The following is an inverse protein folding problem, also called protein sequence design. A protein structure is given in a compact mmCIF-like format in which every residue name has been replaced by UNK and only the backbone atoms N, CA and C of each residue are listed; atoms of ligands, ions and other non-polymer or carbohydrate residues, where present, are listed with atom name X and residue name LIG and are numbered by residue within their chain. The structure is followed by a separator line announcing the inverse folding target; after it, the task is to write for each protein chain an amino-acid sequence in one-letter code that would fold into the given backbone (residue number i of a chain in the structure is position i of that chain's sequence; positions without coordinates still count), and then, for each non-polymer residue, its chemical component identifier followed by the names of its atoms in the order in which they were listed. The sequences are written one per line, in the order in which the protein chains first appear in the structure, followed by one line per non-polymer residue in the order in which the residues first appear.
data_IF_087599634699
#
_entry.id   IF_087599634699
#
_cell.length_a   1.000
_cell.length_b   1.000
_cell.length_c   1.000
_cell.angle_alpha   90.00
_cell.angle_beta   90.00
_cell.angle_gamma   90.00
#
_symmetry.space_group_name_H-M   'P 1'
#
loop_
_entity.id
_entity.type
_entity.pdbx_description
1 polymer ?
#
# COMPACT_ATOMS: atom_id res chain seq x y z
N UNK A 1 20.42 -8.26 -19.58
CA UNK A 1 19.05 -9.17 -20.42
C UNK A 1 18.32 -8.73 -19.20
N UNK A 2 16.84 -8.51 -20.17
CA UNK A 2 15.36 -7.95 -19.26
C UNK A 2 14.40 -9.48 -19.24
N UNK A 3 13.70 -9.65 -17.72
CA UNK A 3 13.13 -11.15 -17.36
C UNK A 3 12.01 -10.47 -17.51
N UNK A 4 11.04 -11.28 -17.46
CA UNK A 4 9.89 -11.43 -17.53
C UNK A 4 8.61 -10.12 -16.90
N UNK A 5 9.50 -9.74 -15.51
CA UNK A 5 8.82 -8.63 -14.42
C UNK A 5 9.34 -7.17 -14.96
N UNK A 6 10.64 -7.02 -16.00
CA UNK A 6 10.90 -5.51 -16.04
C UNK A 6 12.44 -5.85 -15.49
N UNK A 7 12.63 -6.98 -14.46
CA UNK A 7 13.93 -7.14 -14.23
C UNK A 7 15.72 -7.55 -14.85
N UNK A 8 16.86 -6.86 -14.32
CA UNK A 8 17.32 -6.86 -15.47
C UNK A 8 18.93 -7.66 -13.98
N UNK A 9 19.32 -8.84 -14.31
CA UNK A 9 20.67 -9.16 -13.50
C UNK A 9 22.22 -8.97 -14.22
N UNK A 10 22.76 -8.46 -13.28
CA UNK A 10 24.26 -8.38 -13.30
C UNK A 10 24.74 -9.62 -13.03
N UNK A 11 26.02 -10.21 -13.51
CA UNK A 11 26.59 -10.84 -12.62
C UNK A 11 28.04 -10.60 -12.97
N UNK A 12 29.47 -11.07 -12.24
CA UNK A 12 30.64 -10.44 -12.04
C UNK A 12 30.80 -9.01 -12.59
N UNK A 13 32.53 -9.34 -13.61
CA UNK A 13 33.14 -7.94 -14.15
C UNK A 13 34.45 -8.57 -13.77
N UNK A 14 35.15 -7.13 -14.14
CA UNK A 14 36.63 -6.80 -13.96
C UNK A 14 36.86 -5.97 -13.83
N UNK A 15 38.03 -5.53 -12.68
CA UNK A 15 38.42 -4.16 -12.12
C UNK A 15 39.60 -4.31 -12.34
N UNK A 16 40.66 -4.21 -13.27
CA UNK A 16 41.96 -3.88 -13.54
C UNK A 16 41.96 -4.89 -14.13
N UNK A 17 43.69 -5.67 -13.94
CA UNK A 17 43.74 -6.80 -14.89
C UNK A 17 43.55 -7.80 -14.21
N UNK A 18 43.81 -8.17 -12.70
CA UNK A 18 43.66 -9.07 -11.68
C UNK A 18 42.71 -8.88 -10.92
N UNK A 19 41.57 -8.49 -10.97
CA UNK A 19 40.12 -8.53 -9.98
C UNK A 19 38.76 -9.22 -11.24
N UNK A 20 38.36 -9.99 -10.87
CA UNK A 20 36.99 -10.70 -11.08
C UNK A 20 36.12 -10.90 -10.20
N UNK A 21 34.97 -10.50 -10.41
CA UNK A 21 34.37 -10.11 -9.91
C UNK A 21 33.00 -11.79 -9.39
N UNK A 22 32.25 -11.85 -8.17
CA UNK A 22 31.16 -12.87 -8.78
C UNK A 22 30.36 -12.67 -7.78
N UNK A 23 29.86 -11.45 -7.62
CA UNK A 23 28.63 -11.16 -6.99
C UNK A 23 27.89 -10.91 -8.50
N UNK A 24 26.37 -10.85 -7.90
CA UNK A 24 25.26 -10.84 -8.58
C UNK A 24 24.20 -9.41 -8.40
N UNK A 25 23.93 -8.84 -9.03
CA UNK A 25 22.72 -7.85 -8.04
C UNK A 25 21.26 -8.34 -9.70
N UNK A 26 20.62 -7.54 -9.15
CA UNK A 26 19.27 -7.81 -9.69
C UNK A 26 19.01 -6.16 -9.82
N UNK A 27 18.39 -5.41 -11.02
CA UNK A 27 17.88 -4.12 -11.07
C UNK A 27 16.29 -4.51 -11.14
N UNK A 28 15.46 -3.96 -10.78
CA UNK A 28 13.81 -3.70 -10.68
C UNK A 28 13.56 -2.27 -11.82
N UNK A 29 13.05 -2.63 -12.49
CA UNK A 29 12.56 -1.24 -13.81
C UNK A 29 11.17 -1.04 -13.85
N UNK A 30 10.37 -2.04 -12.97
CA UNK A 30 9.17 -1.81 -12.53
C UNK A 30 8.42 -0.64 -11.73
N UNK A 31 9.48 0.08 -11.13
CA UNK A 31 9.41 0.99 -9.57
C UNK A 31 9.53 2.22 -10.45
N UNK A 32 9.74 2.59 -11.41
CA UNK A 32 10.29 3.86 -12.08
C UNK A 32 11.40 4.20 -11.54
N UNK A 33 12.16 3.75 -10.81
CA UNK A 33 13.95 4.25 -10.66
C UNK A 33 14.32 2.95 -10.68
N UNK A 34 15.72 3.69 -10.28
CA UNK A 34 17.23 2.24 -10.19
C UNK A 34 17.01 1.50 -9.13
N UNK A 35 16.66 0.26 -8.51
CA UNK A 35 16.33 -0.45 -7.40
C UNK A 35 17.31 -1.58 -7.38
N UNK A 36 18.62 -1.57 -7.06
CA UNK A 36 19.11 -2.30 -7.43
C UNK A 36 19.81 -3.48 -6.15
N UNK A 37 19.40 -4.88 -6.18
CA UNK A 37 19.28 -5.72 -4.92
C UNK A 37 20.40 -6.89 -5.51
N UNK A 38 21.91 -6.76 -4.24
CA UNK A 38 22.50 -7.73 -3.99
C UNK A 38 21.87 -9.14 -3.91
N UNK A 39 22.24 -10.19 -4.92
CA UNK A 39 21.26 -11.36 -4.64
C UNK A 39 22.61 -12.18 -4.26
N UNK A 40 22.46 -13.01 -3.07
CA UNK A 40 23.32 -14.22 -2.36
C UNK A 40 22.80 -15.63 -2.60
N UNK A 41 24.02 -16.50 -3.35
CA UNK A 41 23.45 -17.60 -3.75
C UNK A 41 24.28 -18.79 -2.74
N UNK A 42 23.87 -19.98 -2.30
CA UNK A 42 24.85 -21.03 -1.89
C UNK A 42 25.88 -21.74 -2.65
N UNK A 43 25.92 -21.53 -3.76
CA UNK A 43 27.06 -21.60 -4.82
C UNK A 43 26.75 -20.76 -5.60
N UNK A 44 27.73 -20.19 -6.19
CA UNK A 44 27.82 -19.28 -7.52
C UNK A 44 28.96 -19.46 -8.27
N UNK A 45 29.29 -18.97 -9.64
CA UNK A 45 29.91 -18.81 -10.36
C UNK A 45 31.58 -18.39 -9.84
N UNK A 46 32.14 -18.81 -10.10
CA UNK A 46 34.07 -18.34 -9.79
C UNK A 46 33.89 -16.99 -10.21
N UNK A 47 34.68 -15.63 -10.16
CA UNK A 47 34.47 -14.34 -10.61
C UNK A 47 35.11 -14.38 -11.81
N UNK A 48 34.88 -13.61 -12.89
CA UNK A 48 34.75 -13.40 -14.09
C UNK A 48 34.25 -12.51 -15.30
N UNK A 49 35.17 -12.58 -16.50
CA UNK A 49 34.54 -11.18 -17.07
C UNK A 49 34.12 -11.79 -18.88
N UNK A 50 33.66 -11.33 -19.41
CA UNK A 50 33.08 -12.02 -21.00
C UNK A 50 32.44 -12.80 -21.18
N UNK A 51 31.84 -13.51 -19.96
CA UNK A 51 30.81 -14.70 -19.88
C UNK A 51 29.40 -14.16 -21.21
N UNK A 52 29.06 -14.92 -21.74
CA UNK A 52 27.44 -14.69 -22.56
C UNK A 52 26.26 -15.37 -21.33
N UNK A 53 25.63 -14.15 -21.50
CA UNK A 53 24.22 -14.47 -20.25
C UNK A 53 23.04 -14.11 -20.91
N UNK A 54 21.95 -15.24 -21.19
CA UNK A 54 20.66 -14.86 -21.63
C UNK A 54 19.53 -15.15 -20.51
N UNK A 55 18.41 -14.86 -21.09
CA UNK A 55 17.37 -15.04 -20.09
C UNK A 55 15.96 -16.09 -21.08
N UNK A 56 15.87 -17.22 -20.26
CA UNK A 56 14.63 -18.03 -20.72
C UNK A 56 13.48 -17.13 -20.26
N UNK A 57 12.40 -16.68 -21.19
CA UNK A 57 11.11 -16.28 -20.36
C UNK A 57 10.24 -17.42 -20.09
N UNK A 58 10.53 -18.33 -20.94
CA UNK A 58 9.40 -19.86 -20.50
C UNK A 58 9.60 -20.43 -18.98
N UNK A 59 11.37 -20.63 -18.84
CA UNK A 59 11.47 -21.25 -17.67
C UNK A 59 12.01 -20.06 -16.62
N UNK A 60 11.74 -19.11 -16.57
CA UNK A 60 11.98 -18.06 -16.02
C UNK A 60 12.95 -17.94 -15.32
N UNK A 61 14.03 -18.05 -16.07
CA UNK A 61 15.97 -18.68 -15.65
C UNK A 61 16.60 -17.72 -16.49
N UNK A 62 17.84 -17.30 -15.83
CA UNK A 62 18.86 -16.94 -16.70
C UNK A 62 20.01 -17.70 -16.91
N UNK A 63 20.38 -17.92 -17.80
CA UNK A 63 21.45 -18.91 -18.21
C UNK A 63 22.87 -17.86 -18.75
N UNK A 64 24.04 -18.35 -17.88
CA UNK A 64 25.27 -17.82 -17.75
C UNK A 64 26.45 -18.79 -18.69
N UNK A 65 27.09 -18.70 -19.76
CA UNK A 65 27.66 -19.63 -20.02
C UNK A 65 29.34 -19.01 -20.38
N UNK A 66 30.54 -19.68 -19.88
CA UNK A 66 31.76 -19.46 -19.97
C UNK A 66 31.84 -18.04 -19.45
N UNK A 67 33.35 -17.41 -19.86
CA UNK A 67 33.90 -16.06 -19.55
C UNK A 67 35.58 -16.56 -19.02
N UNK A 68 35.83 -15.68 -18.94
CA UNK A 68 37.67 -15.58 -17.95
C UNK A 68 37.83 -15.20 -16.63
N UNK A 69 38.44 -16.18 -15.75
CA UNK A 69 38.79 -16.04 -14.55
C UNK A 69 39.61 -15.36 -13.70
N UNK A 70 40.60 -14.63 -15.42
CA UNK A 70 41.99 -14.19 -14.66
C UNK A 70 43.21 -15.40 -15.19
N UNK A 71 42.52 -16.52 -15.20
CA UNK A 71 43.94 -17.66 -15.53
C UNK A 71 42.93 -18.77 -16.59
N UNK A 72 41.98 -18.83 -17.05
CA UNK A 72 41.50 -19.95 -17.73
C UNK A 72 40.25 -19.32 -18.49
N UNK A 73 39.94 -19.32 -19.94
CA UNK A 73 38.68 -19.28 -20.54
C UNK A 73 37.76 -20.42 -20.21
N UNK A 74 36.62 -20.16 -19.68
CA UNK A 74 35.87 -21.08 -18.76
C UNK A 74 34.74 -21.52 -19.86
N UNK A 75 34.34 -22.70 -20.18
CA UNK A 75 33.02 -23.30 -20.77
C UNK A 75 31.54 -24.08 -20.06
N UNK A 76 32.03 -23.59 -18.85
CA UNK A 76 30.82 -23.87 -17.31
C UNK A 76 29.70 -23.56 -17.84
N UNK A 77 28.49 -24.33 -17.62
CA UNK A 77 26.85 -23.61 -17.87
C UNK A 77 26.18 -22.91 -16.56
N UNK A 78 25.63 -21.97 -15.80
CA UNK A 78 25.10 -21.50 -15.11
C UNK A 78 23.96 -21.52 -15.05
N UNK A 79 22.96 -22.02 -14.21
CA UNK A 79 21.54 -21.73 -14.27
C UNK A 79 21.19 -20.77 -12.92
N UNK A 80 20.77 -19.97 -13.18
CA UNK A 80 20.22 -18.79 -11.80
C UNK A 80 18.61 -18.84 -12.02
N UNK A 81 18.04 -19.98 -11.25
CA UNK A 81 16.34 -19.87 -10.66
C UNK A 81 16.61 -18.21 -10.29
N UNK A 82 15.92 -17.25 -11.06
CA UNK A 82 14.82 -16.25 -10.03
C UNK A 82 13.73 -16.54 -9.67
N UNK A 83 13.01 -17.53 -10.63
CA UNK A 83 11.62 -18.00 -9.24
C UNK A 83 11.84 -17.95 -8.06
N UNK A 84 12.12 -16.74 -7.67
CA UNK A 84 12.21 -16.83 -6.23
C UNK A 84 11.99 -17.85 -5.63
N UNK A 85 12.34 -18.53 -4.69
CA UNK A 85 12.52 -19.19 -3.94
C UNK A 85 12.45 -17.58 -2.54
N UNK A 86 11.73 -16.47 -2.38
CA UNK A 86 11.62 -15.73 -1.75
C UNK A 86 11.11 -17.07 -0.28
N UNK A 87 11.74 -16.57 0.44
CA UNK A 87 11.82 -17.57 1.69
C UNK A 87 10.06 -17.17 1.90
N UNK A 88 9.49 -16.54 1.41
CA UNK A 88 8.21 -16.14 1.74
C UNK A 88 7.49 -15.31 0.28
N UNK A 89 6.63 -16.36 -0.08
CA UNK A 89 5.77 -15.98 -1.63
C UNK A 89 4.42 -14.93 -0.69
N UNK A 90 4.94 -13.53 -1.27
CA UNK A 90 3.95 -12.48 -0.72
C UNK A 90 2.93 -12.53 -1.75
N UNK A 91 1.61 -12.43 -1.54
CA UNK A 91 0.26 -12.47 -2.43
C UNK A 91 -0.33 -11.26 -2.47
N UNK A 92 -0.08 -10.29 -1.25
CA UNK A 92 -0.47 -9.28 -1.30
C UNK A 92 0.18 -8.09 -0.34
N UNK A 93 0.36 -6.66 -0.80
CA UNK A 93 0.02 -6.02 0.29
C UNK A 93 -0.48 -5.06 0.25
N UNK A 94 -1.60 -3.93 1.04
CA UNK A 94 -2.44 -3.24 0.47
C UNK A 94 -2.30 -2.13 2.01
N UNK A 95 -2.68 -0.89 1.56
CA UNK A 95 -2.73 0.28 2.84
C UNK A 95 -4.13 0.82 2.40
N UNK A 96 -5.12 1.01 3.12
CA UNK A 96 -5.80 1.87 3.43
C UNK A 96 -5.96 2.90 4.75
N UNK A 97 -6.19 3.82 4.20
CA UNK A 97 -6.67 5.06 5.23
C UNK A 97 -8.70 4.90 5.27
N UNK A 98 -8.92 4.56 6.97
CA UNK A 98 -9.94 4.41 7.01
C UNK A 98 -10.48 4.62 8.36
N UNK A 99 -11.54 5.52 8.77
CA UNK A 99 -11.45 5.23 10.17
C UNK A 99 -10.72 5.96 11.25
N UNK A 100 -9.92 6.77 10.54
CA UNK A 100 -9.05 7.83 10.74
C UNK A 100 -7.74 6.54 11.29
N UNK A 101 -7.64 5.81 11.02
CA UNK A 101 -6.30 4.99 11.10
C UNK A 101 -6.04 4.41 9.77
N UNK A 102 -4.15 4.20 9.54
CA UNK A 102 -3.85 3.48 8.67
C UNK A 102 -3.89 2.00 8.83
N UNK A 103 -4.58 1.20 7.82
CA UNK A 103 -4.77 -0.29 7.99
C UNK A 103 -3.92 -1.08 6.87
N UNK A 104 -2.61 -1.89 7.16
CA UNK A 104 -2.09 -2.31 6.36
C UNK A 104 -2.30 -3.67 6.49
N UNK A 105 -2.75 -4.33 5.89
CA UNK A 105 -2.77 -5.66 5.33
C UNK A 105 -1.63 -6.31 4.00
N UNK A 106 -1.77 -7.33 4.81
CA UNK A 106 -0.84 -8.73 3.73
C UNK A 106 -0.85 -9.76 4.17
N UNK A 107 -0.78 -10.53 2.49
CA UNK A 107 -1.17 -12.15 3.04
C UNK A 107 0.16 -13.04 2.14
N UNK A 108 0.71 -13.88 3.09
CA UNK A 108 1.05 -14.75 2.42
C UNK A 108 0.89 -16.02 1.23
N UNK A 109 1.08 -16.73 1.23
CA UNK A 109 1.09 -18.27 0.01
C UNK A 109 1.93 -19.20 0.68
N UNK A 110 3.03 -19.21 1.00
CA UNK A 110 4.12 -19.67 1.92
C UNK A 110 5.06 -18.90 2.51
N UNK A 111 5.57 -19.73 3.94
CA UNK A 111 6.39 -19.05 4.37
C UNK A 111 7.75 -19.78 4.81
N UNK A 112 8.54 -19.76 4.70
CA UNK A 112 10.05 -20.73 4.85
C UNK A 112 10.94 -19.76 5.65
N UNK A 113 11.28 -20.34 7.12
CA UNK A 113 12.00 -20.05 7.93
C UNK A 113 11.61 -18.43 8.25
N UNK A 114 10.62 -17.86 8.43
CA UNK A 114 10.05 -16.52 8.52
C UNK A 114 9.80 -16.01 9.92
N UNK A 115 10.94 -15.36 10.16
CA UNK A 115 11.21 -14.85 11.98
C UNK A 115 9.83 -13.76 11.90
N UNK A 116 9.57 -12.67 11.08
CA UNK A 116 8.40 -12.19 10.54
C UNK A 116 8.72 -10.58 9.78
N UNK A 117 7.65 -9.44 10.15
CA UNK A 117 8.06 -8.80 9.10
C UNK A 117 8.13 -6.93 10.21
N UNK A 118 9.15 -6.31 9.67
CA UNK A 118 9.38 -5.11 9.67
C UNK A 118 8.25 -3.83 8.74
N UNK A 119 7.44 -3.28 9.63
CA UNK A 119 7.15 -2.62 9.01
C UNK A 119 7.49 -0.96 8.83
N UNK A 120 8.09 -0.92 7.59
CA UNK A 120 8.77 0.40 7.48
C UNK A 120 7.85 1.24 6.48
N UNK A 121 7.99 2.58 6.95
CA UNK A 121 7.34 3.92 6.48
C UNK A 121 8.14 4.89 6.33
N UNK A 122 7.87 5.93 5.08
CA UNK A 122 8.27 7.04 4.39
C UNK A 122 7.63 8.26 4.24
N UNK A 123 8.23 9.11 4.07
CA UNK A 123 7.40 10.10 3.37
C UNK A 123 8.42 10.64 2.05
N UNK A 124 9.09 10.29 1.68
CA UNK A 124 10.05 10.70 0.91
C UNK A 124 10.15 9.97 -0.47
N UNK A 125 10.47 8.34 0.11
CA UNK A 125 10.61 7.17 -0.39
C UNK A 125 11.88 7.26 -0.54
N UNK A 126 12.83 7.55 0.34
CA UNK A 126 14.54 7.77 0.59
C UNK A 126 14.52 6.87 1.85
N UNK A 127 14.21 7.84 2.66
CA UNK A 127 14.49 7.29 4.34
C UNK A 127 13.22 6.55 4.99
N UNK A 128 13.42 4.96 5.47
CA UNK A 128 12.20 4.83 5.61
C UNK A 128 12.50 4.79 7.49
N UNK A 129 11.69 5.10 8.40
CA UNK A 129 11.70 4.90 9.62
C UNK A 129 10.94 3.37 9.84
N UNK A 130 11.85 2.33 11.05
CA UNK A 130 10.74 1.43 11.38
C UNK A 130 9.89 1.85 12.24
N UNK A 131 8.70 1.24 11.97
CA UNK A 131 6.82 1.74 12.98
C UNK A 131 6.89 0.54 13.46
N UNK A 132 6.94 -0.70 13.43
CA UNK A 132 6.42 -1.99 13.63
C UNK A 132 7.07 -2.84 13.70
N UNK A 133 6.62 -4.23 14.83
CA UNK A 133 7.18 -5.63 13.39
C UNK A 133 5.74 -6.42 13.66
N UNK A 134 5.86 -6.99 12.84
CA UNK A 134 4.85 -8.55 13.46
C UNK A 134 5.43 -9.96 13.10
N UNK A 135 5.28 -10.85 13.48
CA UNK A 135 6.37 -12.25 13.77
C UNK A 135 5.27 -12.83 12.90
N UNK A 136 6.30 -13.58 12.24
CA UNK A 136 6.00 -14.55 11.14
C UNK A 136 5.30 -15.48 11.76
N UNK A 137 4.99 -17.01 10.60
CA UNK A 137 4.52 -18.58 11.08
C UNK A 137 5.92 -19.05 10.91
N UNK A 138 7.10 -18.65 10.46
CA UNK A 138 8.11 -19.72 10.90
C UNK A 138 8.30 -20.39 9.29
N UNK A 139 7.85 -21.75 9.45
CA UNK A 139 7.62 -22.41 7.67
C UNK A 139 6.36 -22.46 7.85
N UNK A 140 5.48 -22.25 6.91
CA UNK A 140 3.93 -23.15 6.31
C UNK A 140 3.94 -23.12 5.07
N UNK A 141 3.32 -24.19 4.78
CA UNK A 141 2.63 -24.41 2.78
C UNK A 141 1.21 -23.53 3.03
N UNK A 142 0.44 -23.13 4.51
CA UNK A 142 -0.67 -22.55 4.13
C UNK A 142 -0.25 -21.04 4.37
N UNK A 143 -1.67 -20.54 3.59
CA UNK A 143 -1.58 -18.77 3.20
C UNK A 143 -1.98 -17.82 4.73
N UNK A 144 -1.05 -17.18 4.60
CA UNK A 144 -1.12 -16.36 6.45
C UNK A 144 -2.18 -15.32 6.02
N UNK A 145 -2.82 -14.47 7.34
CA UNK A 145 -2.83 -13.02 6.41
C UNK A 145 -2.23 -12.25 7.66
N UNK A 146 -2.50 -11.01 7.97
CA UNK A 146 -1.54 -10.28 8.66
C UNK A 146 -2.57 -8.81 8.88
N UNK A 147 -2.11 -7.99 9.56
CA UNK A 147 -2.44 -6.90 9.92
C UNK A 147 -1.71 -6.00 10.82
N UNK A 148 -1.65 -4.84 10.27
CA UNK A 148 -0.88 -3.45 11.22
C UNK A 148 -1.45 -2.14 10.81
N UNK A 149 -2.01 -1.57 12.59
CA UNK A 149 -2.04 -0.35 12.52
C UNK A 149 -1.53 0.68 12.74
N UNK A 150 -1.50 1.74 12.14
CA UNK A 150 -0.33 2.93 12.40
C UNK A 150 -1.79 4.13 12.69
N UNK A 151 -1.22 5.01 13.59
CA UNK A 151 -2.07 5.72 14.04
C UNK A 151 -1.59 6.98 14.48
N UNK A 152 0.08 6.88 13.89
CA UNK A 152 0.83 8.07 14.51
C UNK A 152 0.98 8.63 12.84
N UNK A 153 0.11 9.40 12.31
CA UNK A 153 0.12 10.07 11.06
C UNK A 153 0.03 11.82 10.89
N UNK A 154 0.44 12.44 10.04
CA UNK A 154 -0.42 13.88 9.94
C UNK A 154 -1.36 13.50 8.32
N UNK A 155 -2.04 14.58 7.88
CA UNK A 155 -2.37 14.65 6.33
C UNK A 155 -1.20 14.86 5.17
N UNK A 156 -1.25 13.82 4.51
CA UNK A 156 0.46 13.88 3.45
C UNK A 156 -0.13 12.63 2.55
N UNK A 157 1.08 11.98 2.12
CA UNK A 157 1.29 10.93 1.32
C UNK A 157 2.30 9.98 1.99
N UNK A 158 1.73 8.80 2.32
CA UNK A 158 3.03 8.05 3.12
C UNK A 158 3.47 6.54 2.03
N UNK A 159 4.37 6.45 2.37
CA UNK A 159 4.66 5.53 1.37
C UNK A 159 5.23 4.03 2.48
N UNK A 160 4.84 3.09 1.92
CA UNK A 160 5.10 1.73 3.13
C UNK A 160 5.71 0.51 2.30
N UNK A 161 6.45 0.15 2.63
CA UNK A 161 7.14 -1.72 2.62
C UNK A 161 7.01 -2.45 3.81
N UNK A 162 7.34 -3.55 3.60
CA UNK A 162 7.64 -4.62 4.33
C UNK A 162 8.83 -4.86 4.32
N UNK A 163 9.76 -5.17 5.57
CA UNK A 163 10.91 -5.95 5.54
C UNK A 163 10.85 -7.51 5.94
N UNK A 164 10.56 -7.97 5.56
CA UNK A 164 10.62 -9.73 5.66
C UNK A 164 12.09 -10.20 6.65
N UNK A 165 11.96 -10.99 7.43
CA UNK A 165 13.30 -11.08 8.06
C UNK A 165 13.35 -12.51 8.37
N UNK A 166 14.20 -13.32 8.56
CA UNK A 166 14.12 -15.49 8.14
C UNK A 166 14.75 -15.27 9.61
N UNK A 167 14.96 -16.30 10.42
CA UNK A 167 15.78 -16.60 11.49
C UNK A 167 17.26 -16.75 11.34
N UNK A 168 17.54 -16.95 9.78
CA UNK A 168 18.70 -17.24 9.69
C UNK A 168 19.65 -15.40 9.95
N UNK A 169 18.77 -14.35 9.79
CA UNK A 169 18.77 -12.80 9.66
C UNK A 169 18.55 -12.37 8.36
N UNK A 170 18.65 -13.21 7.42
CA UNK A 170 18.61 -12.51 5.95
C UNK A 170 16.79 -11.96 5.82
N UNK A 171 16.65 -11.11 4.67
CA UNK A 171 15.81 -10.18 4.32
C UNK A 171 15.64 -9.86 3.06
N UNK A 172 13.86 -9.74 3.03
CA UNK A 172 13.55 -9.19 1.50
C UNK A 172 12.85 -8.09 2.22
N UNK A 173 12.80 -7.14 1.50
CA UNK A 173 11.92 -6.52 0.85
C UNK A 173 10.87 -6.63 0.09
N UNK A 174 9.14 -6.12 0.02
CA UNK A 174 8.02 -6.10 -0.30
C UNK A 174 8.00 -4.74 -1.82
N UNK A 175 7.14 -4.57 -2.41
CA UNK A 175 7.05 -3.75 -3.21
C UNK A 175 6.55 -2.35 -2.07
N UNK A 176 6.68 -1.25 -2.87
CA UNK A 176 5.86 -0.04 -2.19
C UNK A 176 4.53 -0.02 -2.75
N UNK A 177 3.94 0.80 -1.83
CA UNK A 177 2.47 1.07 -1.75
C UNK A 177 3.04 2.10 -1.11
N UNK A 178 1.89 2.77 -1.63
CA UNK A 178 1.54 4.53 -0.95
C UNK A 178 -0.25 4.24 -0.33
N UNK A 179 0.08 5.52 1.20
CA UNK A 179 -1.53 6.00 1.30
C UNK A 179 -1.65 7.14 1.17
N UNK A 180 -2.50 7.75 1.16
CA UNK A 180 -3.05 9.40 0.81
C UNK A 180 -3.99 9.44 1.96
N UNK A 181 -3.60 10.03 2.77
CA UNK A 181 -4.31 10.76 3.48
C UNK A 181 -4.58 12.27 3.81
N UNK A 182 -5.93 12.23 3.43
CA UNK A 182 -7.26 13.77 3.00
C UNK A 182 -7.86 13.70 4.35
N UNK A 183 -7.41 14.30 5.15
CA UNK A 183 -8.69 14.96 6.67
C UNK A 183 -9.05 16.22 5.92
N UNK A 184 -10.32 16.62 6.46
CA UNK A 184 -10.83 17.56 6.10
C UNK A 184 -10.04 18.63 7.22
N UNK A 185 -9.70 20.12 6.95
CA UNK A 185 -9.70 21.07 8.02
C UNK A 185 -9.96 21.81 8.45
N UNK A 186 -11.77 21.52 7.87
CA UNK A 186 -12.83 22.60 8.29
C UNK A 186 -14.16 21.58 8.82
N UNK A 187 -14.45 21.68 9.95
CA UNK A 187 -16.64 20.97 9.79
C UNK A 187 -17.45 21.71 9.11
N UNK A 188 -17.51 21.14 8.04
CA UNK A 188 -18.94 21.83 7.44
C UNK A 188 -19.93 20.91 6.77
N UNK A 189 -21.17 21.98 6.74
CA UNK A 189 -22.25 20.84 5.70
C UNK A 189 -22.51 21.79 4.25
N UNK A 190 -22.30 21.19 3.59
CA UNK A 190 -22.70 21.54 2.10
C UNK A 190 -23.80 21.40 1.86
N UNK A 191 -24.17 22.88 0.66
CA UNK A 191 -25.55 22.66 0.55
C UNK A 191 -26.23 20.95 -0.45
N UNK A 192 -27.37 20.66 -0.35
CA UNK A 192 -27.67 19.79 -0.51
C UNK A 192 -27.84 19.20 -2.22
N UNK A 193 -28.08 18.54 -2.70
CA UNK A 193 -28.00 18.26 -4.29
C UNK A 193 -28.62 17.49 -4.60
N UNK A 194 -29.24 16.96 -5.38
CA UNK A 194 -30.00 18.84 -5.91
C UNK A 194 -30.56 19.23 -4.64
N UNK A 195 -30.83 21.05 -5.33
CA UNK A 195 -31.39 21.46 -4.43
C UNK A 195 -32.51 22.80 -5.51
N UNK A 196 -33.85 22.43 -5.64
CA UNK A 196 -34.82 22.08 -5.12
C UNK A 196 -34.47 20.38 -6.02
N UNK A 197 -35.35 19.70 -4.66
CA UNK A 197 -35.14 18.12 -4.92
C UNK A 197 -36.51 17.60 -5.03
N UNK A 198 -36.71 16.53 -5.95
CA UNK A 198 -37.62 15.80 -6.24
C UNK A 198 -37.20 14.31 -5.53
N UNK A 199 -38.42 13.53 -4.78
CA UNK A 199 -37.55 12.61 -3.81
C UNK A 199 -36.79 12.56 -2.95
N UNK A 200 -35.35 12.53 -3.65
CA UNK A 200 -34.19 11.86 -2.98
C UNK A 200 -33.12 13.29 -2.93
N UNK A 201 -32.10 13.36 -2.74
CA UNK A 201 -31.35 14.41 -2.45
C UNK A 201 -29.87 13.82 -1.83
N UNK A 202 -28.68 14.60 -2.43
CA UNK A 202 -27.78 14.34 -1.32
C UNK A 202 -27.12 15.17 -0.62
N UNK A 203 -26.65 15.38 0.70
CA UNK A 203 -26.23 15.74 2.00
C UNK A 203 -24.61 15.48 1.88
N UNK A 204 -23.46 16.10 2.08
CA UNK A 204 -22.45 16.52 1.77
C UNK A 204 -21.68 17.14 3.38
N UNK A 205 -21.03 16.54 4.11
CA UNK A 205 -20.46 17.05 5.21
C UNK A 205 -19.25 16.64 5.15
N UNK A 206 -18.39 17.26 6.10
CA UNK A 206 -16.94 16.76 6.05
C UNK A 206 -16.48 17.04 7.96
N UNK A 207 -15.81 16.31 8.58
CA UNK A 207 -15.62 16.58 10.02
C UNK A 207 -13.90 16.44 10.10
N UNK A 208 -13.56 17.38 10.56
CA UNK A 208 -11.99 17.14 10.84
C UNK A 208 -10.99 17.11 12.24
N UNK A 209 -12.42 15.81 12.45
CA UNK A 209 -11.52 15.30 13.76
C UNK A 209 -12.77 14.18 13.73
N UNK A 210 -12.61 13.26 14.84
CA UNK A 210 -13.60 11.67 15.08
C UNK A 210 -14.23 12.87 16.25
N UNK A 211 -16.12 12.57 15.69
CA UNK A 211 -16.66 13.35 16.77
C UNK A 211 -17.86 12.82 16.90
N UNK A 212 -18.85 12.54 18.11
CA UNK A 212 -20.63 12.43 18.41
C UNK A 212 -21.02 13.56 16.85
N UNK A 213 -22.13 12.70 16.18
CA UNK A 213 -22.81 13.56 15.29
C UNK A 213 -24.06 13.21 15.24
N UNK A 214 -24.69 14.07 15.00
CA UNK A 214 -26.21 14.18 14.64
C UNK A 214 -26.92 14.90 13.92
N UNK A 215 -27.28 14.12 12.80
CA UNK A 215 -28.04 15.22 11.41
C UNK A 215 -29.23 14.74 11.91
N UNK A 216 -30.78 16.27 11.71
CA UNK A 216 -31.62 16.44 11.90
C UNK A 216 -32.74 16.85 10.71
N UNK A 217 -33.39 17.09 10.04
CA UNK A 217 -34.14 17.97 9.35
C UNK A 217 -35.62 18.16 10.13
N UNK A 218 -35.56 19.63 9.98
CA UNK A 218 -36.68 20.31 10.64
C UNK A 218 -38.22 21.07 9.43
N UNK A 219 -39.23 21.43 9.99
CA UNK A 219 -39.68 22.06 9.22
C UNK A 219 -39.84 23.39 9.72
N UNK A 220 -40.61 24.43 9.17
CA UNK A 220 -40.58 26.05 8.81
C UNK A 220 -40.80 26.75 10.27
N UNK A 221 -41.45 25.56 11.28
CA UNK A 221 -41.84 25.66 12.46
C UNK A 221 -41.47 25.13 13.41
N UNK A 222 -39.85 24.52 12.96
CA UNK A 222 -38.93 24.18 13.68
C UNK A 222 -39.30 22.89 14.87
N UNK A 223 -40.54 22.15 14.44
CA UNK A 223 -40.21 20.90 14.87
C UNK A 223 -39.16 19.89 13.99
N UNK A 224 -38.99 18.91 14.63
CA UNK A 224 -38.13 17.64 14.25
C UNK A 224 -38.85 16.85 12.95
N UNK A 225 -38.55 16.86 12.11
CA UNK A 225 -39.62 15.63 10.93
C UNK A 225 -38.66 14.51 11.05
N UNK A 226 -37.89 14.73 11.02
CA UNK A 226 -36.58 13.17 10.65
C UNK A 226 -35.60 13.27 11.27
N UNK A 227 -35.02 12.71 12.05
CA UNK A 227 -33.29 11.98 12.29
C UNK A 227 -32.70 11.36 11.26
N UNK A 228 -31.45 11.93 10.93
CA UNK A 228 -31.18 11.33 9.48
C UNK A 228 -30.12 10.41 10.13
N UNK A 229 -29.26 10.75 10.75
CA UNK A 229 -27.79 10.20 11.56
C UNK A 229 -27.99 10.71 12.89
N UNK A 230 -27.54 9.88 13.88
CA UNK A 230 -27.06 9.57 15.33
C UNK A 230 -26.05 8.83 15.29
N UNK A 231 -24.48 9.08 16.05
CA UNK A 231 -23.28 8.38 16.43
C UNK A 231 -22.44 9.18 15.91
N UNK A 232 -20.81 8.19 16.64
CA UNK A 232 -20.02 8.65 16.21
C UNK A 232 -19.19 8.33 15.12
N UNK A 233 -18.54 8.99 14.64
CA UNK A 233 -18.04 9.42 12.87
C UNK A 233 -16.45 9.53 13.15
N UNK A 234 -15.70 9.02 12.17
CA UNK A 234 -14.12 9.36 12.47
C UNK A 234 -13.40 10.90 11.91
N UNK A 235 -12.85 11.23 11.62
CA UNK A 235 -12.28 12.72 10.52
C UNK A 235 -12.54 11.91 9.02
N UNK A 236 -13.21 13.03 8.23
CA UNK A 236 -13.79 12.28 6.80
C UNK A 236 -14.47 13.22 6.06
N UNK A 237 -14.60 13.01 4.97
CA UNK A 237 -15.46 13.19 3.71
C UNK A 237 -16.83 12.17 3.84
N UNK A 238 -18.26 12.75 4.21
CA UNK A 238 -19.07 11.78 4.36
C UNK A 238 -20.46 12.28 3.51
N UNK A 239 -21.28 11.17 2.72
CA UNK A 239 -22.56 11.82 2.18
C UNK A 239 -23.56 10.56 2.73
N UNK A 240 -24.78 11.38 2.65
CA UNK A 240 -26.12 11.03 3.41
C UNK A 240 -27.12 11.13 2.04
N UNK A 241 -27.91 10.18 2.10
CA UNK A 241 -28.83 10.25 0.97
C UNK A 241 -30.17 10.23 1.68
N UNK A 242 -30.70 11.41 1.75
CA UNK A 242 -31.95 12.01 2.26
C UNK A 242 -33.55 11.51 1.06
N UNK A 243 -34.13 10.69 1.41
CA UNK A 243 -35.32 10.40 1.05
C UNK A 243 -36.58 11.09 1.75
N UNK A 244 -37.68 12.02 1.18
CA UNK A 244 -38.00 12.81 1.37
C UNK A 244 -39.55 12.26 0.67
N UNK A 245 -39.82 11.01 0.12
CA UNK A 245 -40.67 10.22 -0.30
C UNK A 245 -41.89 10.27 0.99
N UNK A 246 -41.87 10.16 1.92
CA UNK A 246 -42.87 10.39 2.97
C UNK A 246 -43.05 12.26 3.49
N UNK A 247 -43.05 13.28 2.88
CA UNK A 247 -42.90 14.50 3.42
C UNK A 247 -43.68 15.19 2.48
N UNK A 248 -44.28 15.97 2.63
CA UNK A 248 -44.80 17.26 1.73
C UNK A 248 -43.93 18.11 1.21
N UNK A 249 -44.23 18.59 -0.35
CA UNK A 249 -43.75 19.41 -0.57
C UNK A 249 -43.42 21.02 -0.04
N UNK A 250 -42.10 21.54 0.22
CA UNK A 250 -41.57 22.34 0.89
C UNK A 250 -40.68 22.77 1.33
N UNK A 251 -40.42 23.81 1.99
CA UNK A 251 -38.92 24.16 2.86
C UNK A 251 -38.75 23.27 4.02
N UNK A 252 -37.18 22.76 4.20
CA UNK A 252 -36.67 22.21 4.92
C UNK A 252 -35.45 22.67 5.72
N UNK A 253 -35.25 22.57 7.02
CA UNK A 253 -33.83 22.80 7.22
C UNK A 253 -33.48 21.66 7.68
N UNK A 254 -31.60 21.46 7.54
CA UNK A 254 -31.21 20.14 7.50
C UNK A 254 -29.80 21.17 8.64
N UNK A 255 -30.04 20.31 9.91
CA UNK A 255 -29.22 20.58 11.22
C UNK A 255 -28.03 19.59 11.66
N UNK A 256 -26.51 19.97 11.18
CA UNK A 256 -25.82 19.02 11.75
C UNK A 256 -24.96 19.02 12.65
N UNK A 257 -24.79 18.82 13.49
CA UNK A 257 -23.87 18.86 14.92
C UNK A 257 -23.08 18.09 14.78
N UNK A 258 -22.21 18.12 15.43
CA UNK A 258 -20.77 17.40 15.89
C UNK A 258 -19.35 18.50 16.53
N UNK A 259 -18.76 17.60 17.03
CA UNK A 259 -17.78 18.01 17.91
C UNK A 259 -18.06 19.39 18.54
N UNK A 260 -19.10 19.74 18.97
CA UNK A 260 -19.47 20.93 19.59
C UNK A 260 -19.95 22.42 18.18
N UNK A 261 -19.60 22.11 17.23
CA UNK A 261 -19.75 22.83 16.11
C UNK A 261 -21.33 22.64 15.84
N UNK A 262 -21.95 23.49 15.07
CA UNK A 262 -23.36 23.33 14.44
C UNK A 262 -23.35 23.85 13.31
N UNK A 263 -23.88 23.08 12.15
CA UNK A 263 -24.44 23.60 10.53
C UNK A 263 -25.64 23.49 10.19
N UNK A 264 -26.11 24.67 9.13
CA UNK A 264 -27.97 24.34 8.98
C UNK A 264 -28.04 25.07 7.64
N UNK A 265 -28.48 24.39 6.53
CA UNK A 265 -29.07 24.36 5.38
C UNK A 265 -30.31 24.40 4.91
N UNK A 266 -30.97 25.00 4.07
CA UNK A 266 -31.96 25.03 3.97
C UNK A 266 -32.17 24.19 2.48
N UNK A 267 -33.81 23.60 2.40
CA UNK A 267 -33.72 22.46 1.56
C UNK A 267 -35.26 22.98 1.15
N UNK A 268 -35.52 22.42 -0.19
CA UNK A 268 -36.63 22.75 -1.02
C UNK A 268 -37.07 21.18 -1.86
N UNK A 269 -37.92 20.42 -1.24
CA UNK A 269 -38.23 19.55 -1.88
C UNK A 269 -39.75 19.72 -2.49
N UNK A 270 -39.68 19.50 -3.43
CA UNK A 270 -40.82 19.53 -4.99
C UNK A 270 -41.06 18.21 -5.34
N UNK A 271 -42.38 17.96 -5.19
CA UNK A 271 -43.03 16.43 -5.41
C UNK A 271 -43.76 17.32 -7.21
#
# INVERSE_FOLDING_TARGET
NIGSKGRMMLFGGRYADTNYFNDCYLLDLSLGYECWTKLSFKSCPSGRYGQSMIFSPQDNQTILFGGYDGKNYLNDTWIFNTSSTDPVELLSFSGTFTGNVIKLNWSTATETNNLGFEIQRSIDQVKFDVIGFVNGNGTTSAAKNYIFIDRDFNQGIYYYRLKQIDFDGSYYFSDLIQVVINIPEEFTLQQNYPNPFNVSTTLKYQLPKESEVRMNVYDTRGRLVEALFAGRQAAGYYHYIWSGCNLPSGVYAIRLEAGGQQAIRKCILIK
#
